data_IF_251460751254
#
_entry.id   IF_251460751254
#
_cell.length_a   1.000
_cell.length_b   1.000
_cell.length_c   1.000
_cell.angle_alpha   90.00
_cell.angle_beta   90.00
_cell.angle_gamma   90.00
#
_symmetry.space_group_name_H-M   'P 1'
#
loop_
_entity.id
_entity.type
_entity.pdbx_description
1 polymer ?
#
# COMPACT_ATOMS: atom_id res chain seq x y z
N UNK A 1 4.43 -11.81 18.76
CA UNK A 1 2.47 -11.46 18.90
C UNK A 1 2.44 -10.09 18.75
N UNK A 2 2.11 -9.05 18.13
CA UNK A 2 1.97 -7.99 18.37
C UNK A 2 -0.30 -7.93 18.14
N UNK A 3 -0.75 -7.66 18.78
CA UNK A 3 -2.07 -7.67 18.64
C UNK A 3 -2.48 -6.29 18.75
N UNK A 4 -2.93 -5.87 17.17
CA UNK A 4 -2.99 -4.55 17.22
C UNK A 4 -4.29 -4.76 17.42
N UNK A 5 -4.99 -3.74 18.75
CA UNK A 5 -6.49 -3.71 18.84
C UNK A 5 -7.23 -1.95 18.40
N UNK A 6 -7.47 -2.20 17.42
CA UNK A 6 -8.51 -1.35 16.78
C UNK A 6 -9.59 -1.39 18.05
N UNK A 7 -9.54 0.21 19.03
CA UNK A 7 -10.99 0.47 19.45
C UNK A 7 -11.58 1.57 18.50
N UNK A 8 -12.74 1.09 18.39
CA UNK A 8 -13.45 1.69 17.46
C UNK A 8 -14.89 2.47 18.44
N UNK A 9 -14.83 3.83 18.86
CA UNK A 9 -16.12 3.91 19.83
C UNK A 9 -16.94 4.66 18.33
N UNK A 10 -18.69 3.48 19.02
CA UNK A 10 -19.81 3.76 17.96
C UNK A 10 -20.36 5.22 19.33
N UNK A 11 -20.81 6.06 18.32
CA UNK A 11 -21.33 7.47 18.69
C UNK A 11 -22.90 7.14 18.35
N UNK A 12 -23.19 7.42 19.73
CA UNK A 12 -24.76 7.02 19.66
C UNK A 12 -25.38 8.48 19.46
N UNK A 13 -26.28 9.38 18.85
CA UNK A 13 -26.84 10.95 18.92
C UNK A 13 -27.79 11.24 20.16
N UNK A 14 -27.51 12.10 20.76
CA UNK A 14 -28.15 12.36 22.21
C UNK A 14 -29.42 13.17 21.77
N UNK A 15 -29.81 13.08 20.55
CA UNK A 15 -31.11 14.20 20.21
C UNK A 15 -32.27 13.15 19.47
N UNK A 16 -33.43 13.08 19.64
CA UNK A 16 -34.11 12.62 18.68
C UNK A 16 -34.21 13.46 16.99
N UNK A 17 -33.93 12.53 15.95
CA UNK A 17 -34.59 13.03 14.94
C UNK A 17 -35.84 13.09 15.08
N UNK A 18 -36.21 14.62 14.74
CA UNK A 18 -37.74 14.63 13.74
C UNK A 18 -37.22 14.57 12.57
N UNK A 19 -38.05 13.67 11.69
CA UNK A 19 -38.44 13.63 10.46
C UNK A 19 -39.28 14.23 10.06
N UNK A 20 -39.22 15.73 9.40
CA UNK A 20 -40.51 16.62 8.97
C UNK A 20 -41.30 15.93 7.90
N UNK A 21 -42.56 15.99 8.38
CA UNK A 21 -43.59 15.05 8.02
C UNK A 21 -43.15 15.67 6.61
N UNK A 22 -42.78 16.30 5.35
CA UNK A 22 -42.93 16.12 3.98
C UNK A 22 -42.89 15.03 3.73
N UNK A 23 -44.10 15.24 2.92
CA UNK A 23 -44.03 14.13 1.98
C UNK A 23 -43.10 13.91 0.54
N UNK A 24 -43.00 12.90 -0.64
CA UNK A 24 -42.02 13.23 -1.29
C UNK A 24 -41.70 14.50 -1.91
N UNK A 25 -40.60 14.94 -2.11
CA UNK A 25 -40.22 16.24 -2.24
C UNK A 25 -39.84 15.81 -4.25
N UNK A 26 -40.88 16.01 -5.12
CA UNK A 26 -40.69 16.19 -6.38
C UNK A 26 -39.49 17.15 -6.70
N UNK A 27 -38.55 16.01 -7.14
CA UNK A 27 -37.10 16.66 -7.56
C UNK A 27 -37.02 16.73 -8.62
N UNK A 28 -36.43 17.72 -9.67
CA UNK A 28 -36.24 17.78 -11.16
C UNK A 28 -35.01 16.94 -11.58
N UNK A 29 -35.64 16.25 -12.87
CA UNK A 29 -34.15 15.42 -13.01
C UNK A 29 -33.21 15.90 -13.66
N UNK A 30 -31.89 15.49 -12.65
CA UNK A 30 -30.83 16.41 -12.92
C UNK A 30 -30.13 15.59 -13.93
N UNK A 31 -29.52 15.97 -15.14
CA UNK A 31 -29.04 14.88 -15.86
C UNK A 31 -27.63 15.20 -15.90
N UNK A 32 -27.17 14.11 -14.93
CA UNK A 32 -26.05 13.34 -14.81
C UNK A 32 -24.71 13.31 -16.22
N UNK A 33 -24.25 14.10 -16.43
CA UNK A 33 -23.01 13.99 -17.65
C UNK A 33 -22.24 12.49 -16.83
N UNK A 34 -22.17 11.32 -18.42
CA UNK A 34 -21.86 10.67 -17.62
C UNK A 34 -19.77 10.51 -17.42
N UNK A 35 -19.52 10.98 -16.05
CA UNK A 35 -17.79 11.16 -15.71
C UNK A 35 -17.55 9.99 -16.39
N UNK A 36 -16.23 9.94 -16.95
CA UNK A 36 -15.34 9.44 -17.77
C UNK A 36 -15.16 7.98 -17.09
N UNK A 37 -15.39 6.67 -17.43
CA UNK A 37 -14.60 5.89 -16.46
C UNK A 37 -13.67 5.52 -15.46
N UNK A 38 -13.43 6.39 -14.54
CA UNK A 38 -12.94 6.29 -13.35
C UNK A 38 -12.97 4.97 -12.41
N UNK A 39 -13.04 4.05 -13.38
CA UNK A 39 -13.26 2.40 -12.69
C UNK A 39 -11.77 2.77 -11.66
N UNK A 40 -11.94 2.32 -10.42
CA UNK A 40 -10.86 2.20 -9.16
C UNK A 40 -9.92 1.45 -10.19
N UNK A 41 -8.50 1.39 -10.77
CA UNK A 41 -7.59 0.20 -11.25
C UNK A 41 -7.90 -0.29 -9.76
N UNK A 42 -8.56 -1.76 -9.59
CA UNK A 42 -8.49 -2.51 -8.45
C UNK A 42 -6.83 -3.00 -8.69
N UNK A 43 -5.91 -2.43 -8.36
CA UNK A 43 -4.33 -2.90 -8.21
C UNK A 43 -4.79 -4.34 -7.20
N UNK A 44 -4.50 -5.28 -8.15
CA UNK A 44 -4.36 -7.09 -7.68
C UNK A 44 -3.24 -6.76 -6.81
N UNK A 45 -3.52 -6.99 -5.03
CA UNK A 45 -2.46 -7.15 -4.34
C UNK A 45 -1.70 -8.52 -4.57
N UNK A 46 -0.39 -7.79 -5.37
CA UNK A 46 0.15 -9.50 -5.31
C UNK A 46 0.16 -9.63 -3.55
N UNK A 47 -0.24 -10.83 -3.46
CA UNK A 47 0.00 -11.70 -2.57
C UNK A 47 1.55 -12.75 -2.65
N UNK A 48 2.38 -11.98 -2.31
CA UNK A 48 3.29 -12.89 -2.45
C UNK A 48 3.37 -13.88 -1.21
N UNK A 49 2.83 -15.06 -2.05
CA UNK A 49 3.04 -16.38 -0.86
C UNK A 49 4.19 -16.77 -0.71
N UNK A 50 5.27 -16.18 -0.23
CA UNK A 50 6.98 -16.75 0.01
C UNK A 50 7.67 -15.99 0.27
N UNK A 51 9.02 -16.18 0.70
CA UNK A 51 10.20 -15.37 1.50
C UNK A 51 10.11 -14.36 0.72
N UNK A 52 10.60 -13.24 1.10
CA UNK A 52 10.83 -12.14 0.70
C UNK A 52 12.77 -11.68 0.92
N UNK A 53 13.49 -11.88 0.02
CA UNK A 53 15.11 -11.95 0.44
C UNK A 53 15.85 -10.62 0.38
N UNK A 54 17.07 -10.30 1.29
CA UNK A 54 17.08 -9.38 1.53
C UNK A 54 18.69 -9.48 1.51
N UNK A 55 19.22 -8.52 0.34
CA UNK A 55 20.44 -9.07 -0.37
C UNK A 55 21.13 -7.53 0.24
N UNK A 56 22.07 -7.22 0.93
CA UNK A 56 23.10 -6.51 0.95
C UNK A 56 24.10 -6.09 0.02
N UNK A 57 24.55 -4.64 -0.47
CA UNK A 57 25.59 -4.62 -1.33
C UNK A 57 26.74 -4.26 -0.76
N UNK A 58 27.61 -5.04 -1.42
CA UNK A 58 29.49 -5.55 -0.35
C UNK A 58 29.73 -4.16 -0.68
N UNK A 59 29.50 -2.93 -1.44
CA UNK A 59 30.35 -1.93 -1.26
C UNK A 59 29.82 -0.72 -0.25
N UNK A 60 28.62 -0.95 -0.79
CA UNK A 60 27.86 0.67 -0.25
C UNK A 60 27.00 0.29 1.03
N UNK A 61 26.78 -1.14 1.34
CA UNK A 61 25.45 -1.89 2.62
C UNK A 61 24.17 -1.25 2.57
N UNK A 62 23.94 -1.09 1.20
CA UNK A 62 22.45 -0.96 0.83
C UNK A 62 21.87 -2.02 0.60
N UNK A 63 20.67 -2.66 1.26
CA UNK A 63 20.12 -3.55 1.30
C UNK A 63 18.50 -3.29 0.34
N UNK A 64 18.53 -4.32 -0.44
CA UNK A 64 17.33 -4.63 -1.58
C UNK A 64 16.37 -5.89 -0.75
N UNK A 65 15.33 -5.88 -1.18
CA UNK A 65 13.86 -7.15 -0.82
C UNK A 65 13.58 -7.01 -2.19
N UNK A 66 13.71 -8.23 -2.18
CA UNK A 66 13.62 -9.64 -3.61
C UNK A 66 13.02 -10.42 -3.58
N UNK A 67 11.96 -10.51 -4.14
CA UNK A 67 11.01 -12.10 -4.31
C UNK A 67 11.55 -13.24 -4.91
N UNK A 68 12.81 -13.07 -5.42
CA UNK A 68 13.59 -14.17 -6.16
C UNK A 68 14.39 -13.86 -5.82
N UNK A 69 15.55 -15.92 -5.23
CA UNK A 69 16.39 -15.52 -4.88
C UNK A 69 18.03 -14.95 -5.55
N UNK A 70 18.06 -13.88 -6.01
CA UNK A 70 19.13 -13.39 -7.04
C UNK A 70 20.16 -12.49 -6.03
N UNK A 71 21.03 -12.83 -6.34
CA UNK A 71 22.47 -11.74 -5.74
C UNK A 71 22.46 -10.26 -6.92
N UNK A 72 22.22 -10.53 -7.97
CA UNK A 72 22.56 -9.47 -8.79
C UNK A 72 21.89 -8.12 -8.41
N UNK A 73 22.42 -7.25 -7.84
CA UNK A 73 21.89 -5.94 -7.96
C UNK A 73 21.90 -5.51 -9.11
N UNK A 74 21.04 -4.23 -9.21
CA UNK A 74 20.87 -3.14 -9.91
C UNK A 74 21.45 -1.88 -9.94
N UNK A 75 21.86 -1.18 -10.78
CA UNK A 75 22.58 -0.33 -10.80
C UNK A 75 21.40 0.95 -10.17
N UNK A 76 22.39 1.54 -8.60
CA UNK A 76 22.30 2.04 -7.72
C UNK A 76 22.59 2.87 -7.15
N UNK A 77 22.26 4.29 -6.36
CA UNK A 77 23.01 5.00 -5.73
C UNK A 77 23.68 4.67 -4.16
N UNK A 78 25.21 5.17 -3.99
CA UNK A 78 24.98 4.63 -2.43
C UNK A 78 24.48 5.63 -1.47
N UNK A 79 25.46 5.80 -0.10
CA UNK A 79 25.02 6.63 1.00
C UNK A 79 24.87 8.05 0.87
N UNK A 80 25.68 7.86 0.04
CA UNK A 80 26.35 9.79 -0.50
C UNK A 80 25.47 9.99 -1.57
N UNK A 81 24.81 9.13 -2.23
CA UNK A 81 24.26 9.85 -3.71
C UNK A 81 24.77 9.49 -4.83
N UNK A 82 25.78 9.18 -4.94
CA UNK A 82 26.61 8.60 -6.32
C UNK A 82 26.41 6.90 -6.52
N UNK A 83 26.80 6.87 -8.25
CA UNK A 83 26.17 5.63 -8.54
C UNK A 83 27.44 4.46 -7.84
N UNK A 84 26.73 3.60 -7.21
CA UNK A 84 27.53 2.35 -6.67
C UNK A 84 28.29 1.76 -7.84
N UNK A 85 29.09 1.27 -7.52
CA UNK A 85 30.16 0.34 -8.77
C UNK A 85 29.36 -0.87 -8.14
N UNK A 86 29.05 -1.28 -7.01
CA UNK A 86 28.88 -2.59 -6.62
C UNK A 86 27.44 -3.77 -7.63
N UNK A 87 27.34 -4.55 -8.01
CA UNK A 87 26.62 -5.22 -8.65
C UNK A 87 26.27 -6.16 -8.14
N UNK A 88 26.45 -6.86 -7.12
CA UNK A 88 26.58 -8.19 -6.50
C UNK A 88 26.94 -7.48 -5.30
N UNK A 89 25.19 -8.40 -4.47
CA UNK A 89 24.95 -8.23 -2.94
C UNK A 89 25.14 -9.74 -2.62
N UNK A 90 25.38 -9.95 -1.22
CA UNK A 90 24.91 -10.47 -0.09
C UNK A 90 23.87 -11.27 0.74
N UNK A 91 23.38 -12.24 0.43
CA UNK A 91 21.78 -12.66 1.75
C UNK A 91 21.98 -12.37 2.85
N UNK A 92 21.19 -11.18 3.65
CA UNK A 92 21.55 -10.92 5.05
C UNK A 92 20.44 -11.44 5.70
N UNK A 93 19.30 -11.39 4.95
CA UNK A 93 17.62 -11.96 5.77
C UNK A 93 17.09 -12.29 4.91
N UNK A 94 15.84 -13.27 5.40
CA UNK A 94 14.73 -14.04 4.34
C UNK A 94 13.29 -13.60 5.43
N UNK A 95 12.86 -12.88 5.01
CA UNK A 95 11.57 -12.78 5.71
C UNK A 95 10.38 -13.83 5.24
N UNK A 96 9.69 -14.38 6.43
CA UNK A 96 8.53 -14.97 5.99
C UNK A 96 7.24 -14.29 6.04
N UNK A 97 6.56 -14.61 4.93
CA UNK A 97 4.97 -13.77 5.47
C UNK A 97 3.90 -14.23 5.80
#
# INVERSE_FOLDING_TARGET
>A
DRKCKSKFKVVFPKFQIEFSPIGPIETLPTHRSKSKNFLPKVEKARNNFGPTYIFECLYCGRKFKRIKYNAKLRPHKDKSGENCLGRIGHLVDTYHN
#
